data_IF_607877443456
#
_entry.id   IF_607877443456
#
_cell.length_a   1.000
_cell.length_b   1.000
_cell.length_c   1.000
_cell.angle_alpha   90.00
_cell.angle_beta   90.00
_cell.angle_gamma   90.00
#
_symmetry.space_group_name_H-M   'P 1'
#
loop_
_entity.id
_entity.type
_entity.pdbx_description
1 polymer ?
#
# COMPACT_ATOMS: atom_id res chain seq x y z
N UNK A 1 0.01 33.16 -64.62
CA UNK A 1 1.07 31.99 -64.70
C UNK A 1 2.27 32.15 -63.40
N UNK A 2 1.74 31.13 -63.04
CA UNK A 2 3.29 30.52 -61.70
C UNK A 2 2.91 29.13 -61.52
N UNK A 3 3.48 27.73 -62.16
CA UNK A 3 2.85 26.72 -61.56
C UNK A 3 3.67 26.53 -59.88
N UNK A 4 2.70 25.47 -59.36
CA UNK A 4 4.03 24.74 -58.17
C UNK A 4 3.47 23.45 -58.35
N UNK A 5 4.35 22.51 -58.62
CA UNK A 5 4.46 20.98 -58.87
C UNK A 5 4.17 20.15 -57.33
N UNK A 6 2.91 19.41 -57.67
CA UNK A 6 2.73 18.28 -56.77
C UNK A 6 3.37 16.85 -56.96
N UNK A 7 4.32 16.74 -55.96
CA UNK A 7 5.06 15.61 -55.95
C UNK A 7 4.11 14.23 -55.50
N UNK A 8 3.98 13.21 -56.36
CA UNK A 8 3.35 12.14 -55.98
C UNK A 8 4.49 11.15 -55.39
N UNK A 9 3.65 10.95 -53.83
CA UNK A 9 4.45 10.01 -53.13
C UNK A 9 3.30 8.55 -52.55
N UNK A 10 3.63 7.37 -53.39
CA UNK A 10 2.39 6.38 -53.06
C UNK A 10 3.04 6.20 -51.67
N UNK A 11 1.70 5.30 -51.02
CA UNK A 11 1.88 4.91 -49.80
C UNK A 11 2.21 3.55 -49.52
N UNK A 12 3.10 3.39 -49.31
CA UNK A 12 3.68 1.93 -49.28
C UNK A 12 3.35 1.27 -47.98
N UNK A 13 2.45 0.12 -47.47
CA UNK A 13 2.10 -0.28 -46.43
C UNK A 13 2.95 -1.62 -45.94
N UNK A 14 3.98 -1.68 -44.89
CA UNK A 14 4.44 -2.65 -44.60
C UNK A 14 3.81 -4.13 -44.44
N UNK A 15 4.10 -5.19 -44.48
CA UNK A 15 3.41 -6.48 -44.66
C UNK A 15 3.55 -6.88 -43.09
N UNK A 16 2.34 -7.68 -42.72
CA UNK A 16 2.33 -7.92 -41.15
C UNK A 16 3.28 -9.25 -40.62
N UNK A 17 4.42 -9.06 -40.23
CA UNK A 17 5.08 -10.30 -39.74
C UNK A 17 4.39 -11.03 -38.80
N UNK A 18 4.13 -12.46 -39.47
CA UNK A 18 3.33 -13.32 -38.25
C UNK A 18 4.99 -14.10 -37.46
N UNK A 19 4.61 -14.19 -36.19
CA UNK A 19 6.01 -14.47 -34.93
C UNK A 19 5.12 -16.08 -35.59
N UNK A 20 7.02 -16.90 -36.20
CA UNK A 20 7.01 -18.13 -36.13
C UNK A 20 6.24 -18.73 -34.99
N UNK A 21 5.98 -20.09 -34.85
CA UNK A 21 5.51 -20.84 -33.58
C UNK A 21 7.09 -21.60 -33.14
N UNK A 22 7.23 -20.62 -31.94
CA UNK A 22 8.78 -21.37 -31.09
C UNK A 22 7.75 -22.25 -29.97
N UNK A 23 8.87 -23.03 -29.74
CA UNK A 23 8.29 -24.43 -29.20
C UNK A 23 8.14 -23.77 -27.46
N UNK A 24 7.56 -24.11 -26.79
CA UNK A 24 7.17 -24.07 -25.11
C UNK A 24 8.69 -23.98 -24.87
N UNK A 25 9.37 -22.85 -24.38
CA UNK A 25 10.13 -22.79 -23.18
C UNK A 25 9.72 -22.54 -21.84
N UNK A 26 9.74 -24.00 -21.64
CA UNK A 26 10.01 -24.38 -20.35
C UNK A 26 10.42 -23.08 -19.37
N UNK A 27 9.92 -22.61 -18.63
CA UNK A 27 10.69 -21.50 -17.71
C UNK A 27 11.12 -22.34 -16.25
N UNK A 28 12.05 -22.78 -16.59
CA UNK A 28 12.83 -23.69 -15.40
C UNK A 28 13.28 -22.46 -14.76
N UNK A 29 12.60 -22.68 -13.48
CA UNK A 29 13.01 -22.27 -12.40
C UNK A 29 14.17 -22.12 -11.83
N UNK A 30 15.71 -21.53 -11.82
CA UNK A 30 17.01 -21.71 -10.99
C UNK A 30 16.43 -22.14 -9.71
N UNK A 31 16.73 -23.57 -9.73
CA UNK A 31 16.42 -24.54 -8.64
C UNK A 31 18.57 -23.98 -8.14
N UNK A 32 18.02 -22.58 -7.42
CA UNK A 32 19.32 -22.04 -6.55
C UNK A 32 18.65 -22.98 -5.47
N UNK A 33 19.41 -24.31 -5.34
CA UNK A 33 20.21 -25.13 -4.04
C UNK A 33 21.10 -24.39 -3.71
N UNK A 34 21.30 -23.22 -3.89
CA UNK A 34 22.26 -22.39 -2.93
C UNK A 34 21.95 -22.87 -1.27
N UNK A 35 23.48 -23.80 -1.06
CA UNK A 35 23.87 -23.95 0.25
C UNK A 35 23.62 -22.83 1.14
N UNK A 36 23.28 -22.47 1.65
CA UNK A 36 23.41 -21.02 2.51
C UNK A 36 24.84 -21.21 3.47
N UNK A 37 25.78 -21.13 3.18
CA UNK A 37 26.75 -21.30 4.08
C UNK A 37 26.96 -20.50 4.97
N UNK A 38 26.05 -20.59 6.20
CA UNK A 38 25.37 -19.61 7.39
C UNK A 38 26.81 -20.44 8.17
N UNK A 39 26.96 -19.65 9.07
CA UNK A 39 27.70 -20.01 10.39
C UNK A 39 27.24 -20.51 11.80
N UNK A 40 27.12 -21.86 11.85
CA UNK A 40 26.20 -22.02 13.25
C UNK A 40 25.24 -21.43 14.08
N UNK A 41 26.35 -20.30 14.23
CA UNK A 41 25.22 -18.77 15.17
C UNK A 41 24.18 -18.23 14.46
N UNK A 42 24.67 -18.03 13.35
CA UNK A 42 23.36 -17.45 11.80
C UNK A 42 22.79 -18.46 11.44
N UNK A 43 22.64 -19.33 11.94
CA UNK A 43 21.80 -20.38 11.90
C UNK A 43 20.91 -20.33 12.67
N UNK A 44 21.00 -20.86 13.84
CA UNK A 44 20.15 -20.54 15.48
C UNK A 44 19.79 -19.12 15.17
N UNK A 45 20.23 -18.05 15.00
CA UNK A 45 19.71 -16.91 14.42
C UNK A 45 18.90 -16.74 14.11
N UNK A 46 18.73 -17.11 12.46
CA UNK A 46 17.88 -17.06 11.60
C UNK A 46 16.53 -18.22 11.84
N UNK A 47 16.71 -19.12 12.62
CA UNK A 47 15.67 -19.93 13.47
C UNK A 47 14.85 -19.31 13.87
N UNK A 48 15.39 -18.49 15.22
CA UNK A 48 15.11 -17.92 16.36
C UNK A 48 14.19 -16.70 15.30
N UNK A 49 15.09 -15.86 14.49
CA UNK A 49 13.97 -15.01 14.00
C UNK A 49 12.96 -15.34 13.13
N UNK A 50 13.44 -16.26 12.62
CA UNK A 50 11.94 -17.09 11.78
C UNK A 50 11.01 -17.58 12.77
N UNK A 51 11.19 -18.20 13.45
CA UNK A 51 9.93 -18.44 14.93
C UNK A 51 9.41 -17.14 15.47
N UNK A 52 10.15 -16.44 15.90
CA UNK A 52 9.31 -15.34 16.16
C UNK A 52 8.61 -14.92 15.75
N UNK A 53 9.12 -14.45 13.95
CA UNK A 53 8.26 -13.90 12.83
C UNK A 53 6.80 -14.64 12.91
N UNK A 54 6.88 -16.02 12.86
CA UNK A 54 5.62 -16.95 12.92
C UNK A 54 5.11 -17.09 14.20
N UNK A 55 5.18 -16.94 15.31
CA UNK A 55 4.78 -17.25 16.70
C UNK A 55 4.28 -15.54 17.50
N UNK A 56 4.87 -14.93 17.68
CA UNK A 56 5.37 -13.60 17.92
C UNK A 56 3.71 -12.82 17.18
N UNK A 57 4.34 -12.66 15.89
CA UNK A 57 3.90 -11.82 15.09
C UNK A 57 2.22 -12.08 14.69
N UNK A 58 2.01 -13.26 14.87
CA UNK A 58 0.80 -13.95 14.63
C UNK A 58 -0.35 -13.34 16.04
N UNK A 59 0.08 -13.33 17.12
CA UNK A 59 -0.05 -13.31 18.32
C UNK A 59 -0.56 -11.66 18.87
N UNK A 60 0.65 -11.10 18.48
CA UNK A 60 0.82 -9.38 18.54
C UNK A 60 -0.68 -8.81 17.43
N UNK A 61 -0.76 -9.63 16.16
CA UNK A 61 -1.95 -9.08 15.58
C UNK A 61 -3.02 -9.12 15.76
N UNK A 62 -3.92 -10.33 16.30
CA UNK A 62 -4.71 -10.53 17.06
C UNK A 62 -4.96 -9.63 18.04
N UNK A 63 -4.00 -9.41 19.00
CA UNK A 63 -4.29 -8.37 19.87
C UNK A 63 -4.20 -6.82 19.77
N UNK A 64 -4.04 -6.83 18.72
CA UNK A 64 -3.56 -5.14 18.30
C UNK A 64 -4.77 -4.59 17.46
N UNK A 65 -5.33 -5.75 16.45
CA UNK A 65 -6.75 -5.71 15.53
C UNK A 65 -7.51 -5.78 16.48
N UNK A 66 -7.49 -6.55 17.63
CA UNK A 66 -8.78 -6.37 18.58
C UNK A 66 -9.11 -4.90 19.25
N UNK A 67 -8.27 -4.73 19.62
CA UNK A 67 -7.75 -2.98 20.79
C UNK A 67 -7.95 -1.93 19.38
N UNK A 68 -7.83 -2.22 18.01
CA UNK A 68 -7.80 -1.11 16.88
C UNK A 68 -9.25 -0.92 16.67
N UNK A 69 -10.16 -2.39 16.85
CA UNK A 69 -11.55 -1.90 16.41
C UNK A 69 -12.46 -1.30 17.89
N UNK A 70 -11.58 -1.74 18.96
CA UNK A 70 -12.40 -1.01 20.13
C UNK A 70 -12.53 0.25 20.32
N UNK A 71 -11.42 0.75 20.00
CA UNK A 71 -11.18 2.24 19.94
C UNK A 71 -11.55 2.73 18.58
N UNK A 72 -12.05 2.22 17.57
CA UNK A 72 -12.58 2.50 16.58
C UNK A 72 -13.78 3.02 16.88
N UNK A 73 -14.77 2.50 17.47
CA UNK A 73 -15.74 1.47 18.10
C UNK A 73 -16.63 3.08 19.13
N UNK A 74 -15.45 3.06 19.93
CA UNK A 74 -14.96 3.85 20.73
C UNK A 74 -15.52 5.38 20.22
N UNK A 75 -14.45 5.90 19.39
CA UNK A 75 -13.96 6.80 18.48
C UNK A 75 -15.17 6.85 17.92
N UNK A 76 -16.03 6.23 16.82
CA UNK A 76 -17.33 6.26 16.47
C UNK A 76 -18.52 7.17 17.12
N UNK A 77 -18.58 6.57 18.20
CA UNK A 77 -19.93 6.76 19.74
C UNK A 77 -19.39 7.67 19.95
N UNK A 78 -18.29 8.67 20.07
CA UNK A 78 -17.97 9.85 20.73
C UNK A 78 -17.90 10.90 19.86
N UNK A 79 -17.68 10.65 18.82
CA UNK A 79 -16.85 11.63 18.05
C UNK A 79 -17.00 11.62 16.81
N UNK A 80 -18.08 10.67 16.23
CA UNK A 80 -19.09 10.39 15.05
C UNK A 80 -17.70 10.62 14.05
N UNK A 81 -16.56 9.86 14.02
CA UNK A 81 -15.23 9.92 13.05
C UNK A 81 -16.02 9.32 11.33
N UNK A 82 -16.91 8.87 11.45
CA UNK A 82 -17.14 8.19 10.45
C UNK A 82 -17.81 9.17 9.99
N UNK A 83 -18.33 10.93 10.56
CA UNK A 83 -19.02 11.41 9.88
C UNK A 83 -18.61 12.96 9.72
N UNK A 84 -17.17 12.81 9.63
CA UNK A 84 -16.91 13.92 10.19
C UNK A 84 -15.84 14.94 8.70
N UNK A 85 -16.38 16.60 9.36
CA UNK A 85 -16.62 17.25 8.27
C UNK A 85 -15.64 18.30 8.16
N UNK A 86 -14.52 18.92 7.12
CA UNK A 86 -13.62 19.72 7.19
C UNK A 86 -14.15 21.31 8.45
N UNK A 87 -15.23 21.09 8.65
CA UNK A 87 -15.24 22.24 9.33
C UNK A 87 -14.84 21.80 11.05
N UNK A 88 -15.77 20.12 11.34
CA UNK A 88 -15.76 19.79 12.51
C UNK A 88 -15.43 18.02 12.63
N UNK A 89 -13.30 18.00 12.25
CA UNK A 89 -13.10 17.01 12.78
C UNK A 89 -11.97 17.02 14.21
N UNK A 90 -11.67 15.62 14.65
CA UNK A 90 -10.73 15.72 15.29
C UNK A 90 -9.46 15.74 14.93
N UNK A 91 -8.86 16.54 15.94
CA UNK A 91 -7.50 16.93 15.37
C UNK A 91 -6.55 15.93 16.21
N UNK A 92 -6.70 15.38 17.81
CA UNK A 92 -5.61 14.86 18.11
C UNK A 92 -6.74 13.89 19.14
N UNK A 93 -6.14 12.86 19.09
CA UNK A 93 -6.71 11.41 19.88
C UNK A 93 -5.48 11.41 21.20
N UNK A 94 -5.98 11.90 22.70
CA UNK A 94 -4.91 11.61 23.46
C UNK A 94 -3.50 12.34 23.47
N UNK A 95 -2.17 12.22 23.14
CA UNK A 95 -1.15 12.16 22.82
C UNK A 95 -0.86 12.30 21.07
N UNK A 96 -1.92 11.89 20.54
CA UNK A 96 -1.01 11.84 18.87
C UNK A 96 -2.19 12.84 18.04
N UNK A 97 -0.98 13.64 17.13
CA UNK A 97 -1.81 14.73 16.20
C UNK A 97 -2.36 13.45 15.23
N UNK A 98 -3.70 13.65 14.54
CA UNK A 98 -4.33 12.64 13.54
C UNK A 98 -3.86 13.53 12.44
N UNK A 99 -3.54 12.50 11.37
CA UNK A 99 -3.08 13.03 10.18
C UNK A 99 -4.00 12.71 9.17
N UNK A 100 -5.08 13.66 8.97
CA UNK A 100 -6.19 13.21 7.57
C UNK A 100 -5.51 13.13 6.12
N UNK A 101 -4.23 13.82 6.09
CA UNK A 101 -4.01 14.04 4.68
C UNK A 101 -2.92 12.05 4.23
N UNK A 102 -3.17 11.09 5.10
CA UNK A 102 -3.12 10.09 5.16
C UNK A 102 -3.73 9.27 4.86
N UNK A 103 -5.32 9.93 4.86
CA UNK A 103 -6.92 8.96 4.29
C UNK A 103 -7.41 9.67 3.02
N UNK A 104 -8.01 8.46 2.74
CA UNK A 104 -9.04 8.67 1.85
C UNK A 104 -8.47 8.80 1.09
N UNK A 105 -6.85 9.06 0.02
CA UNK A 105 -6.07 9.47 -0.98
C UNK A 105 -6.07 10.99 -1.08
N UNK A 106 -6.36 11.52 -0.02
CA UNK A 106 -6.94 13.11 0.02
C UNK A 106 -5.92 13.82 -0.36
N UNK A 107 -4.42 13.79 0.06
CA UNK A 107 -3.27 14.12 -0.61
C UNK A 107 -3.26 14.07 -2.04
N UNK A 108 -2.68 12.84 -2.54
CA UNK A 108 -3.16 12.79 -4.24
C UNK A 108 -3.62 13.36 -4.69
N UNK A 109 -5.78 13.61 -4.34
CA UNK A 109 -6.13 14.30 -4.74
C UNK A 109 -6.28 15.27 -4.71
N UNK A 110 -5.97 15.84 -3.75
CA UNK A 110 -6.30 17.58 -3.52
C UNK A 110 -4.95 18.38 -2.64
N UNK A 111 -3.56 17.86 -2.84
CA UNK A 111 -2.28 18.33 -2.78
C UNK A 111 -2.10 18.95 -1.40
N UNK A 112 -2.12 19.94 -1.11
CA UNK A 112 -2.03 21.02 0.04
C UNK A 112 -3.34 21.36 0.23
N UNK A 113 -4.65 21.12 -0.10
CA UNK A 113 -5.90 21.97 -0.31
C UNK A 113 -6.40 21.63 1.20
N UNK A 114 -6.14 21.70 2.11
CA UNK A 114 -6.74 21.04 3.25
C UNK A 114 -8.18 21.19 3.55
N UNK A 115 -8.92 22.07 2.96
CA UNK A 115 -10.13 22.26 3.04
C UNK A 115 -10.85 21.35 1.98
N UNK A 116 -10.42 20.71 1.40
CA UNK A 116 -10.85 19.51 0.10
C UNK A 116 -11.21 18.11 1.25
N UNK A 117 -10.56 17.89 2.32
CA UNK A 117 -10.21 16.88 2.66
C UNK A 117 -11.16 16.45 2.86
N UNK A 118 -11.38 14.58 2.60
CA UNK A 118 -12.85 13.95 3.17
C UNK A 118 -11.88 13.69 4.21
N UNK A 119 -12.68 13.83 5.73
CA UNK A 119 -12.10 13.53 7.22
C UNK A 119 -12.88 12.80 7.31
N UNK A 120 -14.45 12.11 6.47
CA UNK A 120 -14.62 10.79 6.95
C UNK A 120 -14.02 9.32 7.01
N UNK A 121 -13.95 8.61 8.33
CA UNK A 121 -13.00 7.52 8.25
C UNK A 121 -13.38 6.28 7.76
N UNK A 122 -13.63 5.60 7.24
CA UNK A 122 -14.45 4.80 5.95
C UNK A 122 -14.15 3.28 6.70
N UNK A 123 -12.92 3.43 7.31
CA UNK A 123 -12.79 1.96 8.07
C UNK A 123 -11.16 2.03 8.84
N UNK A 124 -11.51 0.73 9.65
CA UNK A 124 -10.08 1.09 10.65
C UNK A 124 -8.40 0.85 9.68
N UNK A 125 -8.27 0.88 8.72
CA UNK A 125 -7.59 0.72 8.46
C UNK A 125 -7.36 2.46 7.81
N UNK A 126 -8.13 3.03 7.63
CA UNK A 126 -7.90 4.55 7.55
C UNK A 126 -8.11 5.27 8.73
N UNK A 127 -8.46 4.75 9.97
CA UNK A 127 -8.29 5.36 11.40
C UNK A 127 -6.63 4.40 11.68
N UNK A 128 -6.43 3.45 11.46
CA UNK A 128 -4.85 3.24 11.74
C UNK A 128 -3.13 4.11 10.45
N UNK A 129 -3.97 4.24 9.44
CA UNK A 129 -3.01 5.92 8.90
C UNK A 129 -3.10 6.72 9.51
N UNK A 130 -4.02 7.18 10.01
CA UNK A 130 -4.77 8.48 10.79
C UNK A 130 -3.10 8.41 11.76
N UNK A 131 -2.98 7.74 12.59
CA UNK A 131 -1.41 7.66 13.81
C UNK A 131 -0.44 7.97 12.79
N UNK A 132 -0.52 7.46 11.80
CA UNK A 132 1.45 7.38 10.76
C UNK A 132 1.78 8.26 10.30
N UNK A 133 2.93 8.24 10.20
CA UNK A 133 3.37 9.48 8.82
C UNK A 133 2.88 9.15 7.72
N UNK A 134 2.72 10.29 6.75
CA UNK A 134 2.41 10.33 5.32
C UNK A 134 2.97 8.87 4.71
N UNK A 135 4.29 8.55 4.66
CA UNK A 135 5.26 7.65 3.94
C UNK A 135 4.95 6.43 4.49
N UNK A 136 4.71 6.16 5.61
CA UNK A 136 4.14 4.42 6.51
C UNK A 136 2.73 4.35 6.26
N UNK A 137 1.52 5.09 5.65
CA UNK A 137 0.61 5.18 5.66
C UNK A 137 -0.11 4.63 4.00
N UNK A 138 0.93 4.07 3.35
CA UNK A 138 0.72 3.75 1.62
C UNK A 138 0.34 2.05 1.92
N UNK A 139 -0.63 1.80 3.11
CA UNK A 139 -0.67 0.23 2.96
C UNK A 139 -1.71 -0.16 2.64
N UNK A 140 -2.36 -1.26 2.29
CA UNK A 140 -3.65 -1.67 1.82
C UNK A 140 -4.52 -2.72 2.62
N UNK A 141 -5.56 -2.37 3.46
CA UNK A 141 -5.85 -3.48 4.33
C UNK A 141 -6.65 -4.81 3.72
N UNK A 142 -6.33 -5.05 2.41
CA UNK A 142 -6.42 -6.18 1.80
C UNK A 142 -5.63 -7.39 2.02
N UNK A 143 -4.30 -6.68 2.08
CA UNK A 143 -3.50 -8.00 2.81
C UNK A 143 -3.10 -8.00 3.95
N UNK A 144 -3.39 -9.40 4.19
CA UNK A 144 -3.54 -9.98 5.68
C UNK A 144 -2.28 -8.96 6.22
N UNK A 145 -1.05 -8.61 5.64
CA UNK A 145 0.09 -8.14 6.55
C UNK A 145 -0.50 -6.56 6.85
N UNK A 146 -1.04 -5.69 6.24
CA UNK A 146 -1.42 -4.40 6.31
C UNK A 146 -1.03 -3.99 7.53
N UNK A 147 -1.95 -4.25 8.81
CA UNK A 147 -1.62 -3.62 10.20
C UNK A 147 -0.17 -4.08 10.91
N UNK A 148 0.99 -4.40 10.40
CA UNK A 148 2.12 -4.41 10.70
C UNK A 148 3.02 -3.49 10.98
N UNK A 149 2.69 -2.51 9.66
CA UNK A 149 3.28 -1.41 9.26
C UNK A 149 3.26 -0.12 11.13
N UNK A 150 2.49 -0.46 11.86
CA UNK A 150 2.51 -0.04 12.91
C UNK A 150 3.32 -0.02 14.08
N UNK A 151 4.08 -0.86 13.87
CA UNK A 151 5.32 -1.67 14.54
C UNK A 151 6.94 -2.32 14.23
N UNK A 152 7.13 -1.89 12.65
CA UNK A 152 8.28 -1.65 12.14
C UNK A 152 8.42 -0.33 11.17
#
# INVERSE_FOLDING_TARGET
MAGTGASSHKIFLPPSLIPAAGTPKTLTLPSAGGSFNLGDGQKRWLVTGICLNKILLPALRGFVGTEMIKHYTHLRTTHSIDKQSPSKYLKTDKKYMLNYASINNTEAKHKKKVHLYDYSIKSEVDLAKLYLQPYMAKFTGKDDFSVFYLFC
#
